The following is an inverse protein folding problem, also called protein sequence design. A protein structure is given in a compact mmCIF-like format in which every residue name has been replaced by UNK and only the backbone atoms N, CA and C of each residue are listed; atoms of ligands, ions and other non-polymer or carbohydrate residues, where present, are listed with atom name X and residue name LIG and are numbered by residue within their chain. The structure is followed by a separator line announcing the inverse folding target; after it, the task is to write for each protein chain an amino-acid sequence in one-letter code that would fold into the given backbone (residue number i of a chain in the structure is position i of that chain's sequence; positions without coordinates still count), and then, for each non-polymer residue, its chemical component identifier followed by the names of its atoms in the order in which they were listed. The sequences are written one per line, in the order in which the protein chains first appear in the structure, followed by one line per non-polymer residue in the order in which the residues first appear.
data_IF_231812687784
#
_entry.id   IF_231812687784
#
_cell.length_a   1.000
_cell.length_b   1.000
_cell.length_c   1.000
_cell.angle_alpha   90.00
_cell.angle_beta   90.00
_cell.angle_gamma   90.00
#
_symmetry.space_group_name_H-M   'P 1'
#
loop_
_entity.id
_entity.type
_entity.pdbx_description
1 polymer ?
#
# COMPACT_ATOMS: atom_id res chain seq x y z
N UNK A 1 7.31 5.46 -24.07
CA UNK A 1 8.53 4.48 -23.21
C UNK A 1 7.79 3.80 -22.34
N UNK A 2 7.81 2.48 -22.88
CA UNK A 2 6.59 1.29 -22.31
C UNK A 2 7.67 1.12 -21.17
N UNK A 3 7.18 1.23 -20.17
CA UNK A 3 7.43 1.06 -18.96
C UNK A 3 7.18 -0.29 -18.16
N UNK A 4 7.97 -1.07 -17.14
CA UNK A 4 7.42 -1.92 -16.66
C UNK A 4 7.15 -2.03 -15.46
N UNK A 5 5.98 -2.56 -14.81
CA UNK A 5 5.49 -2.65 -13.32
C UNK A 5 5.62 -3.58 -12.89
N UNK A 6 5.97 -3.90 -11.59
CA UNK A 6 6.29 -5.16 -11.14
C UNK A 6 4.73 -4.90 -9.91
N UNK A 7 4.32 -6.85 -9.83
CA UNK A 7 2.93 -6.43 -8.69
C UNK A 7 3.83 -7.49 -8.11
N UNK A 8 3.33 -7.57 -6.67
CA UNK A 8 4.03 -8.85 -5.80
C UNK A 8 2.81 -8.77 -5.00
N UNK A 9 2.54 -10.57 -4.57
CA UNK A 9 1.29 -10.08 -3.66
C UNK A 9 1.49 -11.40 -3.27
N UNK A 10 2.22 -11.38 -1.73
CA UNK A 10 2.82 -12.14 -0.94
C UNK A 10 2.08 -12.93 0.08
N UNK A 11 0.45 -12.47 -0.29
CA UNK A 11 -0.50 -13.44 0.73
C UNK A 11 -0.70 -12.10 2.05
N UNK A 12 -0.73 -13.05 3.19
CA UNK A 12 -0.56 -12.62 4.42
C UNK A 12 0.90 -12.48 5.03
N UNK A 13 1.24 -11.06 5.24
CA UNK A 13 2.57 -10.63 5.86
C UNK A 13 1.69 -10.08 7.25
N UNK A 14 3.13 -10.21 8.36
CA UNK A 14 2.90 -9.19 9.76
C UNK A 14 3.14 -7.96 9.06
N UNK A 15 2.99 -6.92 9.33
CA UNK A 15 3.26 -5.58 9.62
C UNK A 15 4.63 -5.15 9.41
N UNK A 16 4.74 -5.57 10.29
CA UNK A 16 6.69 -5.43 10.40
C UNK A 16 7.56 -5.80 9.55
N UNK A 17 7.26 -7.16 8.94
CA UNK A 17 7.92 -7.82 7.30
C UNK A 17 7.28 -7.39 6.06
N UNK A 18 6.03 -6.68 6.49
CA UNK A 18 5.58 -6.04 5.14
C UNK A 18 6.35 -4.37 4.81
N UNK A 19 6.58 -4.17 6.04
CA UNK A 19 7.41 -2.46 6.16
C UNK A 19 8.46 -2.71 5.67
N UNK A 20 9.33 -3.69 6.23
CA UNK A 20 11.00 -4.52 5.92
C UNK A 20 10.64 -4.22 3.68
N UNK A 21 9.74 -5.05 3.42
CA UNK A 21 9.37 -5.60 2.10
C UNK A 21 9.08 -4.00 1.65
N UNK A 22 8.85 -2.93 1.69
CA UNK A 22 8.06 -2.36 1.61
C UNK A 22 9.67 -1.07 1.38
N UNK A 23 10.57 -0.95 2.59
CA UNK A 23 12.09 -0.36 2.55
C UNK A 23 12.78 -1.31 1.56
N UNK A 24 12.79 -2.33 1.74
CA UNK A 24 13.98 -2.70 0.77
C UNK A 24 13.86 -2.59 -1.02
N UNK A 25 12.03 -2.61 -1.12
CA UNK A 25 12.19 -2.29 -2.81
C UNK A 25 12.11 -0.91 -2.78
N UNK A 26 10.98 0.03 -2.14
CA UNK A 26 11.65 1.47 -2.35
C UNK A 26 13.19 1.62 -2.15
N UNK A 27 14.32 1.16 -1.98
CA UNK A 27 16.21 1.58 -1.40
C UNK A 27 16.18 1.12 -3.20
N UNK A 28 15.58 -0.54 -3.29
CA UNK A 28 15.72 -0.52 -4.97
C UNK A 28 15.52 0.22 -6.21
N UNK A 29 14.18 0.85 -5.83
CA UNK A 29 13.78 1.40 -6.71
C UNK A 29 14.49 2.85 -7.20
N UNK A 30 14.34 3.15 -6.05
CA UNK A 30 15.66 5.00 -5.75
C UNK A 30 16.92 4.73 -6.83
N UNK A 31 17.57 3.13 -6.48
CA UNK A 31 18.87 2.70 -7.36
C UNK A 31 18.21 2.76 -8.42
N UNK A 32 17.25 2.53 -8.87
CA UNK A 32 16.75 2.54 -10.39
C UNK A 32 16.98 0.35 -10.97
N UNK A 33 17.01 -0.09 -9.88
CA UNK A 33 17.61 -1.31 -10.59
C UNK A 33 15.85 -2.40 -10.69
N UNK A 34 15.13 -2.06 -10.06
CA UNK A 34 13.71 -2.75 -10.40
C UNK A 34 12.47 -1.56 -11.04
N UNK A 35 11.49 -1.69 -11.59
CA UNK A 35 10.77 -1.15 -11.96
C UNK A 35 9.94 -0.07 -10.83
N UNK A 36 8.69 0.48 -11.18
CA UNK A 36 8.15 0.80 -10.66
C UNK A 36 7.32 -0.18 -9.24
N UNK A 37 6.73 -0.88 -8.39
CA UNK A 37 6.63 -1.87 -7.74
C UNK A 37 5.26 -1.53 -7.24
N UNK A 38 4.11 -2.15 -7.34
CA UNK A 38 2.98 -2.62 -6.17
C UNK A 38 2.95 -4.02 -5.60
N UNK A 39 2.97 -3.83 -4.19
CA UNK A 39 2.76 -5.25 -3.16
C UNK A 39 1.48 -4.89 -2.47
N UNK A 40 0.71 -5.87 -3.25
CA UNK A 40 -0.97 -6.41 -2.82
C UNK A 40 -0.66 -7.58 -1.64
N UNK A 41 -1.50 -7.42 -0.69
CA UNK A 41 -1.20 -8.23 0.58
C UNK A 41 -2.18 -7.99 1.93
N UNK A 42 -2.58 -8.83 2.85
CA UNK A 42 -3.28 -8.57 3.73
C UNK A 42 -2.60 -9.01 4.93
N UNK A 43 -3.14 -8.30 6.12
CA UNK A 43 -2.37 -8.47 7.36
C UNK A 43 -2.44 -9.04 8.09
N UNK A 44 -2.29 -9.77 9.06
CA UNK A 44 -2.95 -10.39 10.43
C UNK A 44 -3.21 -8.83 11.60
N UNK A 45 -3.92 -9.07 12.10
CA UNK A 45 -4.69 -8.10 13.22
C UNK A 45 -3.78 -7.15 13.29
N UNK A 46 -4.00 -5.99 13.10
CA UNK A 46 -2.82 -5.12 13.74
C UNK A 46 -3.01 -3.81 13.70
N UNK A 47 -3.01 -2.66 14.88
CA UNK A 47 -3.18 -1.16 15.52
C UNK A 47 -2.19 -0.12 14.45
N UNK A 48 -2.23 0.52 13.65
CA UNK A 48 -0.98 1.17 13.45
C UNK A 48 -1.06 2.50 13.58
N UNK A 49 -0.24 2.79 14.33
CA UNK A 49 -0.30 4.72 14.76
C UNK A 49 0.62 5.37 13.62
N UNK A 50 -0.08 7.15 13.03
CA UNK A 50 0.98 7.37 11.98
C UNK A 50 1.66 8.80 12.79
N UNK A 51 2.29 9.80 11.95
CA UNK A 51 2.91 10.59 12.86
C UNK A 51 2.02 11.48 13.47
N UNK A 52 0.19 11.66 13.39
CA UNK A 52 -0.56 12.68 13.69
C UNK A 52 -1.06 11.91 14.98
N UNK A 53 -0.48 10.74 15.40
CA UNK A 53 -1.43 10.22 16.61
C UNK A 53 -1.06 10.96 17.96
N UNK A 54 -1.77 11.12 18.96
CA UNK A 54 -2.27 11.96 20.02
C UNK A 54 -2.01 10.92 21.10
N UNK A 55 -2.43 9.99 21.71
CA UNK A 55 -2.33 9.27 22.45
C UNK A 55 -3.76 8.76 22.65
N UNK A 56 -4.71 8.89 22.30
CA UNK A 56 -6.34 9.56 22.72
C UNK A 56 -7.11 8.67 21.38
N UNK A 57 -6.73 8.21 20.33
CA UNK A 57 -7.26 7.47 19.48
C UNK A 57 -7.41 5.77 19.50
N UNK A 58 -6.83 5.22 20.81
CA UNK A 58 -7.01 4.00 20.91
C UNK A 58 -7.84 3.84 22.07
N UNK A 59 -9.01 3.53 21.95
CA UNK A 59 -10.34 2.88 22.51
C UNK A 59 -10.28 1.57 23.10
N UNK A 60 -9.39 0.69 22.65
CA UNK A 60 -9.15 -0.46 23.27
C UNK A 60 -8.20 -0.83 23.40
N UNK A 61 -7.61 -1.87 24.02
CA UNK A 61 -6.60 -2.34 24.54
C UNK A 61 -5.82 -3.52 23.48
N UNK A 62 -5.06 -3.48 22.27
CA UNK A 62 -4.60 -4.38 21.36
C UNK A 62 -4.78 -5.45 21.36
N UNK A 63 -4.16 -5.78 22.37
CA UNK A 63 -4.05 -7.23 22.76
C UNK A 63 -4.91 -7.94 23.01
N UNK A 64 -6.13 -7.42 23.59
CA UNK A 64 -7.59 -7.88 24.37
C UNK A 64 -8.26 -8.47 22.85
N UNK A 65 -8.27 -7.31 21.72
CA UNK A 65 -8.37 -7.97 20.86
C UNK A 65 -7.81 -8.91 19.46
N UNK A 66 -6.79 -9.17 20.45
CA UNK A 66 -5.66 -10.07 19.68
C UNK A 66 -4.83 -9.33 18.30
N UNK A 67 -4.59 -8.40 18.35
CA UNK A 67 -3.78 -7.23 17.63
C UNK A 67 -2.79 -6.73 18.03
N UNK A 68 -1.51 -6.24 16.95
CA UNK A 68 -0.04 -6.09 17.26
C UNK A 68 -0.38 -4.77 17.34
N UNK A 69 0.04 -3.53 18.30
CA UNK A 69 0.14 -2.37 17.81
C UNK A 69 1.66 -1.89 17.48
N UNK A 70 1.42 -1.14 16.37
CA UNK A 70 3.03 -0.59 15.71
C UNK A 70 2.67 1.00 15.53
N UNK A 71 3.60 1.34 15.90
CA UNK A 71 4.15 2.73 15.36
C UNK A 71 5.06 3.03 14.50
N UNK A 72 4.48 3.63 13.19
CA UNK A 72 4.78 3.92 12.07
C UNK A 72 4.96 5.36 11.48
N UNK A 73 5.88 5.72 10.66
CA UNK A 73 6.35 7.08 9.68
C UNK A 73 4.99 7.67 9.19
N UNK A 74 3.88 6.43 8.80
CA UNK A 74 2.86 7.53 7.79
C UNK A 74 2.40 8.33 7.85
N UNK A 75 1.57 9.18 7.19
CA UNK A 75 0.64 10.08 7.54
C UNK A 75 -0.64 9.23 8.20
N UNK A 76 -1.32 10.17 8.95
CA UNK A 76 -2.54 10.00 9.27
C UNK A 76 -2.56 9.86 10.96
N UNK A 77 -3.59 9.38 11.62
CA UNK A 77 -3.69 9.27 12.75
C UNK A 77 -3.57 7.48 12.81
N UNK A 78 -4.65 7.02 13.75
CA UNK A 78 -4.84 5.46 14.29
C UNK A 78 -5.76 4.75 12.84
N UNK A 79 -5.36 3.96 12.33
CA UNK A 79 -5.90 2.92 11.60
C UNK A 79 -5.77 1.07 12.19
N UNK A 80 -6.86 0.45 11.64
CA UNK A 80 -6.86 -1.35 11.73
C UNK A 80 -6.66 -1.55 10.15
N UNK A 81 -6.05 -3.01 10.19
CA UNK A 81 -5.69 -3.96 9.53
C UNK A 81 -5.82 -5.19 9.95
N UNK A 82 -6.39 -6.35 8.92
CA UNK A 82 -7.06 -7.45 9.37
C UNK A 82 -7.46 -8.25 8.70
N UNK A 83 -7.31 -9.83 8.36
CA UNK A 83 -7.71 -10.45 7.63
C UNK A 83 -8.99 -10.13 6.87
N UNK A 84 -9.08 -10.75 6.10
CA UNK A 84 -10.35 -10.10 4.56
C UNK A 84 -9.99 -8.32 4.11
N UNK A 85 -9.00 -7.58 4.46
CA UNK A 85 -8.94 -6.31 4.16
C UNK A 85 -8.00 -6.33 3.14
N UNK A 86 -7.76 -5.96 2.09
CA UNK A 86 -6.36 -5.93 0.95
C UNK A 86 -5.56 -4.34 1.11
N UNK A 87 -4.65 -4.47 1.15
CA UNK A 87 -3.65 -3.78 1.69
C UNK A 87 -3.09 -3.29 0.10
N UNK A 88 -2.98 -2.14 -0.29
CA UNK A 88 -1.70 -1.84 -1.73
C UNK A 88 -0.60 -1.01 -0.83
N UNK A 89 0.67 -1.01 -1.09
CA UNK A 89 1.81 -0.37 -0.82
C UNK A 89 2.24 -0.42 -1.92
N UNK A 90 1.86 1.09 -2.83
CA UNK A 90 2.78 1.56 -4.48
C UNK A 90 3.81 2.15 -4.05
N UNK A 91 5.19 1.92 -4.59
CA UNK A 91 6.07 2.25 -4.71
C UNK A 91 6.49 2.56 -6.14
N UNK A 92 6.87 4.03 -6.20
CA UNK A 92 6.82 5.00 -7.44
C UNK A 92 7.95 6.08 -8.02
N UNK A 93 8.28 6.37 -8.68
CA UNK A 93 8.87 7.47 -9.25
C UNK A 93 8.52 8.59 -9.24
N UNK A 94 7.34 9.09 -8.73
CA UNK A 94 6.28 10.57 -9.09
C UNK A 94 6.88 11.30 -10.27
N UNK A 95 8.26 11.57 -10.18
CA UNK A 95 9.09 12.78 -10.92
C UNK A 95 8.83 11.96 -12.34
N UNK A 96 9.33 11.20 -12.29
CA UNK A 96 9.25 10.48 -13.79
C UNK A 96 7.94 10.34 -14.84
N UNK A 97 6.74 10.85 -13.78
CA UNK A 97 5.50 11.33 -14.40
C UNK A 97 5.08 12.57 -14.57
N UNK A 98 5.90 13.98 -13.87
CA UNK A 98 5.64 14.91 -14.00
C UNK A 98 4.76 15.55 -13.12
N UNK A 99 3.92 14.48 -11.90
CA UNK A 99 2.96 14.33 -11.04
C UNK A 99 2.91 14.92 -10.18
N UNK A 100 2.47 15.47 -9.10
CA UNK A 100 2.25 16.19 -7.79
C UNK A 100 1.82 15.15 -6.67
N UNK A 101 1.88 14.54 -5.69
CA UNK A 101 1.43 14.06 -4.72
C UNK A 101 -0.28 13.91 -4.61
N UNK A 102 -0.27 15.02 -5.05
CA UNK A 102 -1.99 15.45 -4.95
C UNK A 102 -2.92 14.45 -6.39
N UNK A 103 -2.10 14.79 -7.17
CA UNK A 103 -2.73 14.32 -8.47
C UNK A 103 -2.65 12.39 -8.67
N UNK A 104 -1.51 12.37 -7.84
CA UNK A 104 -1.52 10.84 -7.47
C UNK A 104 -2.41 10.30 -6.52
N UNK A 105 -3.14 10.82 -5.61
CA UNK A 105 -3.74 10.39 -4.97
C UNK A 105 -5.38 10.61 -5.42
N UNK A 106 -5.50 11.63 -5.95
CA UNK A 106 -6.89 11.31 -6.76
C UNK A 106 -7.20 10.41 -7.92
N UNK A 107 -5.73 10.23 -8.40
CA UNK A 107 -5.51 8.97 -9.85
C UNK A 107 -5.90 7.64 -8.60
N UNK A 108 -5.67 7.24 -7.59
CA UNK A 108 -6.05 6.24 -6.42
C UNK A 108 -7.46 5.94 -6.30
N UNK A 109 -8.08 7.07 -6.12
CA UNK A 109 -9.23 6.99 -5.08
C UNK A 109 -10.12 7.06 -6.34
N UNK A 110 -10.00 6.74 -7.20
CA UNK A 110 -10.91 6.83 -8.76
C UNK A 110 -10.65 5.33 -9.19
N UNK A 111 -9.83 4.81 -8.88
CA UNK A 111 -9.58 3.05 -9.49
C UNK A 111 -10.66 2.52 -8.07
N UNK A 112 -10.05 3.07 -7.24
CA UNK A 112 -10.78 2.15 -5.74
C UNK A 112 -12.32 2.48 -5.80
N UNK A 113 -12.91 3.57 -5.67
CA UNK A 113 -14.48 4.01 -6.21
C UNK A 113 -15.10 3.02 -6.44
N UNK A 114 -14.64 1.89 -8.04
CA UNK A 114 -15.18 1.30 -9.41
C UNK A 114 -15.09 0.08 -8.97
N UNK A 115 -14.37 -0.30 -7.59
CA UNK A 115 -14.59 -1.73 -7.72
C UNK A 115 -15.53 -2.25 -6.72
N UNK A 116 -15.93 -3.71 -7.20
CA UNK A 116 -16.87 -4.68 -6.19
C UNK A 116 -16.47 -5.66 -5.57
N UNK A 117 -16.54 -5.89 -4.74
CA UNK A 117 -15.25 -6.96 -3.73
C UNK A 117 -14.80 -7.56 -4.42
N UNK A 118 -12.89 -7.33 -4.22
CA UNK A 118 -12.16 -7.70 -4.81
C UNK A 118 -11.61 -8.53 -3.57
N UNK A 119 -10.93 -9.49 -4.29
CA UNK A 119 -10.10 -10.77 -3.78
C UNK A 119 -8.35 -10.42 -4.72
N UNK A 120 -7.24 -10.50 -3.86
CA UNK A 120 -6.26 -10.15 -4.24
C UNK A 120 -5.52 -9.97 -5.51
N UNK A 121 -6.41 -11.13 -6.48
CA UNK A 121 -5.81 -11.37 -7.90
C UNK A 121 -7.04 -10.66 -8.39
N UNK A 122 -8.14 -10.43 -8.26
CA UNK A 122 -8.83 -9.08 -9.15
C UNK A 122 -8.34 -7.79 -8.44
N UNK A 123 -8.19 -7.28 -7.61
CA UNK A 123 -7.36 -6.13 -6.76
C UNK A 123 -5.60 -5.79 -7.92
N UNK A 124 -5.33 -7.02 -8.25
CA UNK A 124 -3.66 -7.29 -9.17
C UNK A 124 -4.02 -6.77 -10.44
N UNK A 125 -5.51 -7.44 -11.02
CA UNK A 125 -5.67 -7.25 -11.59
C UNK A 125 -6.16 -5.50 -12.39
N UNK A 126 -6.71 -5.35 -11.81
CA UNK A 126 -7.47 -4.20 -11.84
C UNK A 126 -6.72 -2.95 -11.97
N UNK A 127 -5.57 -3.01 -10.65
CA UNK A 127 -4.58 -2.17 -10.21
C UNK A 127 -3.33 -2.15 -11.58
N UNK A 128 -3.18 -3.56 -12.09
CA UNK A 128 -2.45 -3.37 -13.42
C UNK A 128 -3.11 -2.69 -14.41
N UNK A 129 -4.01 -2.90 -15.02
CA UNK A 129 -4.67 -2.42 -15.94
C UNK A 129 -5.31 -0.93 -16.02
N UNK A 130 -5.59 -0.48 -14.72
CA UNK A 130 -5.00 0.79 -14.58
C UNK A 130 -3.87 1.81 -14.36
N UNK A 131 -3.16 0.93 -14.40
CA UNK A 131 -1.58 1.65 -14.45
C UNK A 131 -1.22 1.41 -16.04
N UNK A 132 -1.75 0.41 -16.66
CA UNK A 132 -1.87 0.57 -18.41
C UNK A 132 -2.29 1.77 -19.38
N UNK A 133 -3.53 2.17 -18.42
CA UNK A 133 -4.68 3.38 -19.10
C UNK A 133 -3.93 4.48 -18.65
N UNK A 134 -3.66 4.70 -17.52
CA UNK A 134 -3.09 6.14 -16.70
C UNK A 134 -1.76 6.55 -17.58
N UNK A 135 -1.04 5.05 -17.20
CA UNK A 135 0.23 5.27 -16.72
C UNK A 135 1.19 5.05 -17.78
N UNK A 136 0.34 4.25 -18.81
CA UNK A 136 1.10 3.24 -20.23
C UNK A 136 1.98 2.67 -20.07
N UNK A 137 2.33 1.77 -19.15
CA UNK A 137 2.63 0.32 -18.66
C UNK A 137 2.51 -1.00 -19.64
N UNK A 138 3.11 -1.75 -19.82
CA UNK A 138 3.47 -2.98 -20.26
C UNK A 138 2.15 -4.23 -20.02
#
# INVERSE_FOLDING_TARGET
MNRKLDVKTPGRLSYLDALKLQEETQEKRKEGTIPDTIIILEHPPVITTGRREQGHNIFVNPEKVGAELVKTNRGGEVTYHGPGQIVGYIIMDLHEYGKGIKDYISDIEEVLLNGESLDIEKVKDLVVKYFKEVFNYD
#
